data_IF_786331434526
#
_entry.id   IF_786331434526
#
_cell.length_a   1.000
_cell.length_b   1.000
_cell.length_c   1.000
_cell.angle_alpha   90.00
_cell.angle_beta   90.00
_cell.angle_gamma   90.00
#
_symmetry.space_group_name_H-M   'P 1'
#
loop_
_entity.id
_entity.type
_entity.pdbx_description
1 polymer ?
#
# COMPACT_ATOMS: atom_id res chain seq x y z
N UNK A 1 -24.77 -44.35 -25.19
CA UNK A 1 -23.76 -44.95 -24.06
C UNK A 1 -24.07 -44.38 -23.01
N UNK A 2 -24.39 -44.56 -21.90
CA UNK A 2 -23.68 -43.60 -20.51
C UNK A 2 -22.66 -43.43 -19.67
N UNK A 3 -21.43 -42.93 -19.61
CA UNK A 3 -21.02 -43.66 -19.01
C UNK A 3 -21.20 -43.01 -16.97
N UNK A 4 -20.55 -43.81 -16.56
CA UNK A 4 -20.67 -43.78 -14.89
C UNK A 4 -19.19 -43.39 -14.58
N UNK A 5 -18.88 -42.50 -14.01
CA UNK A 5 -17.20 -42.41 -12.91
C UNK A 5 -17.75 -41.84 -12.27
N UNK A 6 -17.47 -42.23 -11.29
CA UNK A 6 -17.50 -41.98 -9.35
C UNK A 6 -16.15 -41.71 -8.62
N UNK A 7 -16.14 -40.54 -8.49
CA UNK A 7 -14.55 -40.30 -7.45
C UNK A 7 -15.20 -40.40 -5.57
N UNK A 8 -14.38 -41.06 -4.77
CA UNK A 8 -14.06 -41.46 -3.35
C UNK A 8 -14.10 -39.92 -2.82
N UNK A 9 -13.87 -38.60 -3.25
CA UNK A 9 -13.83 -36.98 -2.92
C UNK A 9 -13.85 -36.40 -3.96
N UNK A 10 -14.67 -35.31 -3.36
CA UNK A 10 -14.88 -33.60 -4.62
C UNK A 10 -13.98 -33.83 -5.07
N UNK A 11 -12.68 -33.54 -4.47
CA UNK A 11 -11.48 -33.22 -5.16
C UNK A 11 -10.90 -34.45 -6.35
N UNK A 12 -11.41 -35.51 -5.91
CA UNK A 12 -10.96 -36.87 -7.00
C UNK A 12 -11.88 -36.70 -8.24
N UNK A 13 -13.20 -36.47 -8.11
CA UNK A 13 -14.03 -36.14 -8.84
C UNK A 13 -13.77 -35.27 -9.97
N UNK A 14 -13.36 -33.44 -9.41
CA UNK A 14 -12.43 -32.27 -9.90
C UNK A 14 -11.39 -32.69 -10.39
N UNK A 15 -10.52 -33.54 -10.43
CA UNK A 15 -9.03 -34.27 -11.17
C UNK A 15 -9.87 -35.20 -12.65
N UNK A 16 -10.68 -36.37 -11.86
CA UNK A 16 -11.42 -36.63 -13.48
C UNK A 16 -12.19 -35.99 -14.02
N UNK A 17 -13.16 -35.32 -13.73
CA UNK A 17 -13.63 -33.85 -15.00
C UNK A 17 -13.00 -33.06 -15.76
N UNK A 18 -11.69 -32.83 -14.63
CA UNK A 18 -10.70 -31.88 -15.48
C UNK A 18 -9.93 -32.52 -16.50
N UNK A 19 -9.55 -33.89 -16.68
CA UNK A 19 -9.00 -34.59 -16.96
C UNK A 19 -9.80 -34.57 -18.79
N UNK A 20 -10.93 -34.81 -18.28
CA UNK A 20 -11.93 -35.33 -19.02
C UNK A 20 -12.53 -34.33 -19.97
N UNK A 21 -11.83 -33.18 -19.56
CA UNK A 21 -13.11 -31.99 -20.49
C UNK A 21 -11.93 -31.68 -21.75
N UNK A 22 -12.37 -31.77 -22.40
CA UNK A 22 -11.88 -31.86 -24.59
C UNK A 22 -11.37 -30.42 -24.30
N UNK A 23 -11.29 -29.33 -23.59
CA UNK A 23 -10.38 -28.48 -23.89
C UNK A 23 -9.09 -27.86 -22.95
N UNK A 24 -9.23 -28.95 -21.36
CA UNK A 24 -7.85 -28.75 -21.23
C UNK A 24 -8.30 -27.59 -19.65
N UNK A 25 -9.37 -27.00 -19.66
CA UNK A 25 -9.23 -25.85 -18.46
C UNK A 25 -9.93 -26.41 -17.02
N UNK A 26 -9.11 -26.08 -16.44
CA UNK A 26 -9.72 -26.54 -15.02
C UNK A 26 -11.00 -25.87 -14.69
N UNK A 27 -11.77 -26.32 -13.94
CA UNK A 27 -13.23 -25.73 -13.44
C UNK A 27 -12.59 -24.70 -12.59
N UNK A 28 -13.02 -23.89 -12.20
CA UNK A 28 -13.11 -22.28 -11.57
C UNK A 28 -13.70 -22.64 -10.69
N UNK A 29 -13.62 -21.84 -9.02
CA UNK A 29 -14.30 -22.46 -8.20
C UNK A 29 -15.81 -21.41 -8.06
N UNK A 30 -15.63 -20.83 -8.87
CA UNK A 30 -17.39 -20.03 -9.72
C UNK A 30 -18.14 -21.06 -10.12
N UNK A 31 -17.97 -21.65 -11.15
CA UNK A 31 -18.28 -22.87 -11.65
C UNK A 31 -18.78 -23.97 -10.78
N UNK A 32 -18.40 -24.02 -9.81
CA UNK A 32 -18.16 -25.57 -8.73
C UNK A 32 -19.44 -24.45 -7.34
N UNK A 33 -18.86 -23.52 -7.15
CA UNK A 33 -20.34 -22.74 -6.87
C UNK A 33 -21.40 -22.37 -7.14
N UNK A 34 -21.56 -22.38 -8.59
CA UNK A 34 -22.88 -22.08 -9.06
C UNK A 34 -23.39 -23.45 -9.58
N UNK A 35 -23.04 -24.35 -10.23
CA UNK A 35 -23.79 -25.78 -10.18
C UNK A 35 -24.48 -26.12 -8.54
N UNK A 36 -22.72 -25.86 -7.75
CA UNK A 36 -23.77 -26.93 -6.59
C UNK A 36 -25.06 -25.91 -5.61
N UNK A 37 -25.13 -25.06 -5.82
CA UNK A 37 -26.17 -23.99 -5.38
C UNK A 37 -27.42 -24.28 -6.50
N UNK A 38 -26.88 -24.12 -7.91
CA UNK A 38 -28.36 -24.08 -8.61
C UNK A 38 -28.87 -25.50 -8.13
N UNK A 39 -28.14 -26.95 -7.99
CA UNK A 39 -28.52 -28.10 -7.61
C UNK A 39 -29.85 -27.79 -6.22
N UNK A 40 -29.51 -26.77 -5.90
CA UNK A 40 -30.47 -26.59 -4.23
C UNK A 40 -31.91 -25.79 -4.76
N UNK A 41 -31.92 -25.43 -6.67
CA UNK A 41 -33.16 -25.23 -6.96
C UNK A 41 -33.83 -25.78 -6.99
N UNK A 42 -35.08 -25.97 -7.00
CA UNK A 42 -35.91 -26.91 -7.25
C UNK A 42 -37.03 -26.30 -8.80
N UNK A 43 -36.77 -25.26 -8.78
CA UNK A 43 -37.83 -24.55 -9.85
C UNK A 43 -36.82 -24.36 -10.89
N UNK A 44 -37.08 -24.74 -12.25
CA UNK A 44 -36.21 -24.46 -13.30
C UNK A 44 -36.11 -23.13 -14.16
N UNK A 45 -37.74 -22.59 -13.74
CA UNK A 45 -37.18 -21.03 -14.28
C UNK A 45 -36.09 -20.16 -13.40
N UNK A 46 -36.71 -20.45 -12.26
CA UNK A 46 -35.53 -19.99 -11.27
C UNK A 46 -34.45 -19.93 -11.42
N UNK A 47 -34.05 -21.28 -11.92
CA UNK A 47 -32.67 -21.48 -11.96
C UNK A 47 -32.22 -21.63 -12.96
N UNK A 48 -32.91 -21.15 -13.68
CA UNK A 48 -32.43 -20.37 -15.70
C UNK A 48 -31.87 -18.68 -14.89
N UNK A 49 -32.51 -18.58 -14.33
CA UNK A 49 -32.74 -16.87 -13.98
C UNK A 49 -31.32 -16.88 -13.34
N UNK A 50 -31.38 -17.29 -12.05
CA UNK A 50 -30.26 -17.16 -11.04
C UNK A 50 -28.28 -17.56 -12.17
N UNK A 51 -28.90 -19.00 -12.59
CA UNK A 51 -27.40 -19.14 -13.55
C UNK A 51 -27.36 -18.04 -14.54
N UNK A 52 -28.33 -17.41 -14.78
CA UNK A 52 -28.08 -16.16 -16.24
C UNK A 52 -27.19 -15.06 -15.21
N UNK A 53 -27.99 -14.62 -14.21
CA UNK A 53 -27.16 -13.64 -13.79
C UNK A 53 -25.88 -13.90 -13.02
N UNK A 54 -25.61 -14.72 -12.41
CA UNK A 54 -24.71 -15.25 -12.41
C UNK A 54 -23.83 -15.43 -13.28
N UNK A 55 -23.42 -15.68 -14.51
CA UNK A 55 -23.08 -15.56 -15.87
C UNK A 55 -22.79 -14.56 -16.31
N UNK A 56 -23.39 -13.18 -15.98
CA UNK A 56 -23.19 -12.19 -16.44
C UNK A 56 -22.58 -11.17 -16.02
N UNK A 57 -22.46 -11.88 -14.07
CA UNK A 57 -21.30 -11.32 -13.27
C UNK A 57 -19.88 -12.00 -13.64
N UNK A 58 -20.00 -13.29 -14.25
CA UNK A 58 -18.78 -13.81 -14.57
C UNK A 58 -17.82 -13.29 -15.19
N UNK A 59 -19.22 -12.78 -16.66
CA UNK A 59 -18.31 -12.30 -17.65
C UNK A 59 -17.92 -11.11 -17.30
N UNK A 60 -18.80 -10.13 -16.63
CA UNK A 60 -18.85 -9.02 -16.54
C UNK A 60 -16.78 -8.90 -15.35
N UNK A 61 -16.85 -9.35 -14.56
CA UNK A 61 -15.26 -9.82 -13.38
C UNK A 61 -14.45 -10.27 -14.34
N UNK A 62 -14.69 -11.13 -15.23
CA UNK A 62 -14.17 -11.93 -15.55
C UNK A 62 -12.95 -12.88 -14.52
N UNK A 63 -11.41 -12.46 -15.09
CA UNK A 63 -10.33 -13.05 -13.99
C UNK A 63 -10.56 -13.04 -12.58
N UNK A 64 -11.19 -11.34 -12.26
CA UNK A 64 -11.14 -11.07 -10.97
C UNK A 64 -12.50 -11.64 -10.25
N UNK A 65 -12.88 -12.53 -11.19
CA UNK A 65 -14.26 -13.02 -9.99
C UNK A 65 -14.08 -14.09 -9.12
N UNK A 66 -13.05 -14.73 -8.94
CA UNK A 66 -12.93 -15.85 -7.94
C UNK A 66 -12.15 -14.60 -6.61
N UNK A 67 -11.38 -14.05 -7.03
CA UNK A 67 -10.88 -12.60 -5.91
C UNK A 67 -12.38 -11.87 -5.46
N UNK A 68 -13.58 -11.56 -6.20
CA UNK A 68 -14.50 -11.21 -5.61
C UNK A 68 -15.25 -12.00 -4.60
N UNK A 69 -15.39 -13.71 -5.42
CA UNK A 69 -15.97 -14.44 -4.01
C UNK A 69 -15.14 -14.51 -3.08
N UNK A 70 -13.18 -14.40 -2.58
CA UNK A 70 -13.15 -14.44 -1.63
C UNK A 70 -13.12 -13.30 -0.91
N UNK A 71 -13.49 -12.09 -1.19
CA UNK A 71 -14.20 -11.18 -0.73
C UNK A 71 -15.60 -11.10 0.02
N UNK A 72 -16.98 -12.24 -0.64
CA UNK A 72 -18.16 -12.62 -0.35
C UNK A 72 -17.55 -13.46 1.01
N UNK A 73 -16.73 -14.73 0.92
CA UNK A 73 -15.92 -15.36 1.94
C UNK A 73 -15.51 -14.54 3.12
N UNK A 74 -14.73 -13.44 3.41
CA UNK A 74 -14.78 -12.94 3.53
C UNK A 74 -15.49 -11.87 4.34
N UNK A 75 -16.66 -11.69 4.20
CA UNK A 75 -17.91 -10.64 4.66
C UNK A 75 -18.52 -11.78 5.56
N UNK A 76 -18.62 -13.32 5.18
CA UNK A 76 -19.45 -14.29 5.97
C UNK A 76 -18.62 -14.37 7.09
N UNK A 77 -17.08 -15.04 6.85
CA UNK A 77 -16.26 -15.67 8.11
C UNK A 77 -15.78 -14.61 8.77
N UNK A 78 -15.14 -13.45 8.35
CA UNK A 78 -14.60 -12.89 9.38
C UNK A 78 -13.51 -12.70 9.62
N UNK A 79 -12.58 -13.67 8.96
CA UNK A 79 -11.57 -14.59 9.34
C UNK A 79 -10.36 -14.80 8.17
N UNK A 80 -9.28 -14.74 8.75
CA UNK A 80 -8.01 -14.93 7.51
C UNK A 80 -8.38 -16.30 6.83
N UNK A 81 -8.85 -16.43 6.03
CA UNK A 81 -8.57 -17.97 5.06
C UNK A 81 -6.98 -18.31 5.14
N UNK A 82 -7.59 -20.06 5.55
CA UNK A 82 -6.70 -20.98 6.26
C UNK A 82 -6.70 -22.20 5.20
N UNK A 83 -7.84 -22.66 4.60
CA UNK A 83 -7.60 -23.62 3.63
C UNK A 83 -7.94 -23.11 1.92
N UNK A 84 -8.72 -23.99 0.71
CA UNK A 84 -8.86 -23.33 -0.10
C UNK A 84 -10.26 -23.22 -0.50
N UNK A 85 -10.89 -21.90 -1.38
CA UNK A 85 -11.92 -20.99 -0.75
C UNK A 85 -12.94 -22.34 -1.30
N UNK A 86 -13.11 -23.16 -1.91
CA UNK A 86 -14.12 -23.92 -2.00
C UNK A 86 -14.31 -25.14 -0.50
N UNK A 87 -13.65 -25.28 0.10
CA UNK A 87 -13.52 -26.41 0.97
C UNK A 87 -14.28 -24.84 2.27
N UNK A 88 -13.43 -23.71 2.43
CA UNK A 88 -14.65 -22.95 3.62
C UNK A 88 -15.82 -22.90 3.01
N UNK A 89 -16.07 -22.66 1.77
CA UNK A 89 -17.75 -22.32 1.61
C UNK A 89 -18.31 -23.55 1.84
N UNK A 90 -18.14 -24.94 1.60
CA UNK A 90 -18.79 -26.17 2.13
C UNK A 90 -18.51 -26.35 3.31
N UNK A 91 -17.46 -26.04 3.99
CA UNK A 91 -17.27 -26.54 5.35
C UNK A 91 -17.76 -25.57 6.10
N UNK A 92 -17.39 -24.23 6.12
CA UNK A 92 -17.20 -23.34 7.24
C UNK A 92 -18.52 -22.30 6.97
N UNK A 93 -18.89 -22.20 5.86
CA UNK A 93 -20.39 -21.76 5.21
C UNK A 93 -21.26 -22.35 5.25
N UNK A 94 -21.63 -23.07 4.00
CA UNK A 94 -22.41 -23.94 3.94
C UNK A 94 -23.13 -25.26 5.55
N UNK A 95 -22.24 -26.01 5.17
CA UNK A 95 -22.16 -27.13 6.66
C UNK A 95 -22.76 -26.60 8.01
N UNK A 96 -21.38 -25.43 8.39
CA UNK A 96 -22.05 -24.37 9.71
C UNK A 96 -23.81 -23.55 9.33
N UNK A 97 -24.30 -23.45 8.63
CA UNK A 97 -25.45 -23.04 8.22
C UNK A 97 -25.31 -21.27 8.55
N UNK A 98 -23.93 -21.06 7.70
CA UNK A 98 -24.12 -19.18 7.73
C UNK A 98 -24.71 -18.56 6.73
N UNK A 99 -24.81 -19.47 5.67
CA UNK A 99 -25.93 -18.91 4.65
C UNK A 99 -26.51 -20.45 4.13
N UNK A 100 -27.72 -20.54 3.74
CA UNK A 100 -28.03 -21.65 3.06
C UNK A 100 -27.45 -21.75 1.34
N UNK A 101 -27.27 -22.70 0.70
CA UNK A 101 -27.17 -23.35 -0.39
C UNK A 101 -27.83 -22.41 -1.10
N UNK A 102 -28.34 -22.38 -2.51
CA UNK A 102 -29.66 -22.18 -3.43
C UNK A 102 -29.40 -20.34 -2.78
N UNK A 103 -31.37 -20.26 -3.26
CA UNK A 103 -31.50 -18.96 -3.62
C UNK A 103 -30.66 -17.66 -2.58
N UNK A 104 -30.20 -18.40 -1.31
CA UNK A 104 -30.06 -17.19 -0.05
C UNK A 104 -28.70 -17.02 -0.66
N UNK A 105 -27.88 -17.98 -0.76
CA UNK A 105 -26.10 -17.29 -1.10
C UNK A 105 -26.13 -16.43 -2.81
N UNK A 106 -27.04 -16.93 -3.88
CA UNK A 106 -27.04 -16.31 -5.02
C UNK A 106 -27.52 -15.16 -4.48
N UNK A 107 -28.40 -14.44 -3.92
CA UNK A 107 -29.24 -12.98 -3.47
C UNK A 107 -28.35 -12.66 -2.75
N UNK A 108 -27.16 -13.01 -1.76
CA UNK A 108 -26.02 -12.54 -0.99
C UNK A 108 -25.19 -11.93 -1.98
N UNK A 109 -24.54 -13.29 -2.82
CA UNK A 109 -23.49 -12.22 -4.03
C UNK A 109 -23.93 -11.26 -4.75
N UNK A 110 -25.42 -11.45 -5.50
CA UNK A 110 -25.84 -10.73 -6.38
C UNK A 110 -25.91 -9.04 -5.86
N UNK A 111 -26.09 -9.06 -4.50
CA UNK A 111 -26.16 -8.07 -3.77
C UNK A 111 -24.51 -7.18 -3.22
N UNK A 112 -24.02 -8.41 -2.84
CA UNK A 112 -22.72 -8.04 -2.97
C UNK A 112 -22.03 -7.42 -3.87
N UNK A 113 -21.87 -7.83 -5.44
CA UNK A 113 -21.81 -7.31 -6.74
C UNK A 113 -22.24 -6.02 -6.47
N UNK A 114 -23.24 -5.59 -6.85
CA UNK A 114 -24.03 -4.09 -6.59
C UNK A 114 -23.28 -3.37 -5.87
N UNK A 115 -23.18 -3.70 -4.26
CA UNK A 115 -22.07 -2.53 -3.76
C UNK A 115 -20.36 -2.99 -4.13
N UNK A 116 -20.39 -3.79 -4.34
CA UNK A 116 -19.04 -3.73 -5.22
C UNK A 116 -18.64 -2.75 -6.11
N UNK A 117 -19.79 -2.76 -7.66
CA UNK A 117 -19.74 -1.81 -8.25
C UNK A 117 -20.16 -0.87 -8.03
N UNK A 118 -20.63 -0.43 -6.78
CA UNK A 118 -21.27 1.16 -6.23
C UNK A 118 -20.06 1.66 -5.83
N UNK A 119 -19.33 1.17 -4.72
CA UNK A 119 -18.28 1.21 -3.87
C UNK A 119 -16.93 1.33 -4.35
N UNK A 120 -16.51 0.11 -4.93
CA UNK A 120 -15.12 -0.32 -5.43
C UNK A 120 -14.89 0.22 -6.79
N UNK A 121 -15.67 -0.31 -7.80
CA UNK A 121 -15.83 0.17 -9.28
C UNK A 121 -16.23 1.58 -9.67
N UNK A 122 -17.06 2.15 -8.77
CA UNK A 122 -17.82 3.41 -8.38
C UNK A 122 -18.75 4.31 -9.76
N UNK A 123 -19.37 2.40 -9.90
CA UNK A 123 -20.49 2.90 -10.81
C UNK A 123 -21.63 3.48 -10.15
N UNK A 124 -21.62 4.99 -10.98
CA UNK A 124 -23.07 5.92 -10.56
C UNK A 124 -22.43 6.26 -8.99
N UNK A 125 -21.36 6.27 -8.48
CA UNK A 125 -21.21 7.42 -7.36
C UNK A 125 -20.93 8.69 -7.74
N UNK A 126 -21.21 9.70 -7.14
CA UNK A 126 -20.77 11.17 -7.60
C UNK A 126 -20.25 11.18 -6.45
N UNK A 127 -19.78 11.39 -4.98
CA UNK A 127 -19.09 11.71 -4.03
C UNK A 127 -17.55 11.14 -4.80
N UNK A 128 -17.12 13.02 -5.29
CA UNK A 128 -15.86 12.99 -6.25
C UNK A 128 -14.59 12.72 -5.23
N UNK A 129 -14.99 12.91 -3.72
CA UNK A 129 -14.19 12.52 -2.70
C UNK A 129 -13.27 11.50 -2.31
N UNK A 130 -14.42 10.83 -2.26
CA UNK A 130 -14.81 9.22 -2.08
C UNK A 130 -13.90 8.36 -3.31
N UNK A 131 -14.52 8.82 -4.22
CA UNK A 131 -14.24 8.08 -5.27
C UNK A 131 -12.67 8.55 -5.80
N UNK A 132 -11.89 9.65 -4.78
CA UNK A 132 -10.50 10.13 -5.23
C UNK A 132 -9.82 9.06 -4.45
N UNK A 133 -10.46 8.97 -3.20
CA UNK A 133 -9.68 8.04 -2.36
C UNK A 133 -9.85 6.87 -2.73
N UNK A 134 -10.88 6.06 -3.37
CA UNK A 134 -10.80 4.63 -4.01
C UNK A 134 -10.01 4.38 -4.61
N UNK A 135 -10.06 5.19 -6.10
CA UNK A 135 -8.87 5.52 -6.95
C UNK A 135 -7.40 4.69 -6.57
N UNK A 136 -7.26 5.82 -5.42
CA UNK A 136 -5.97 6.28 -4.87
C UNK A 136 -5.09 4.82 -4.51
N UNK A 137 -6.61 3.88 -3.35
CA UNK A 137 -6.28 2.89 -3.06
C UNK A 137 -5.98 1.63 -3.89
N UNK A 138 -6.92 1.57 -4.81
CA UNK A 138 -6.73 0.61 -5.79
C UNK A 138 -4.74 0.41 -6.74
N UNK A 139 -4.32 1.70 -6.86
CA UNK A 139 -3.35 1.97 -6.99
C UNK A 139 -2.39 1.28 -6.05
N UNK A 140 -2.34 1.93 -5.05
CA UNK A 140 -1.25 2.11 -3.62
C UNK A 140 -1.53 0.77 -2.62
N UNK A 141 -2.53 0.30 -2.54
CA UNK A 141 -2.45 -0.66 -2.02
C UNK A 141 -2.00 -2.10 -2.06
N UNK A 142 -0.71 -2.32 -0.77
CA UNK A 142 -0.40 -3.61 -1.55
C UNK A 142 -1.51 -5.04 -1.84
N UNK A 143 -2.53 -5.21 -1.24
CA UNK A 143 -3.40 -6.43 -1.11
C UNK A 143 -4.84 -5.21 -1.31
N UNK A 144 -5.97 -6.26 -1.47
CA UNK A 144 -7.38 -5.42 -1.40
C UNK A 144 -7.98 -6.28 -0.28
N UNK A 145 -7.36 -6.62 0.65
CA UNK A 145 -8.03 -7.33 2.21
C UNK A 145 -8.65 -6.08 2.52
N UNK A 146 -9.04 -4.58 2.73
CA UNK A 146 -9.41 -3.60 2.79
C UNK A 146 -10.61 -3.58 1.89
N UNK A 147 -10.71 -4.12 1.26
CA UNK A 147 -12.60 -3.61 -0.09
C UNK A 147 -13.76 -4.48 0.91
N UNK A 148 -13.53 -5.74 1.76
CA UNK A 148 -14.59 -6.85 2.06
C UNK A 148 -15.02 -5.51 3.44
N UNK A 149 -13.91 -5.09 3.61
CA UNK A 149 -14.45 -4.00 4.66
C UNK A 149 -15.01 -2.82 4.79
N UNK A 150 -14.61 -2.29 3.36
CA UNK A 150 -15.68 -1.05 3.06
C UNK A 150 -17.25 -1.54 2.70
N UNK A 151 -17.02 -2.54 1.75
CA UNK A 151 -18.35 -3.50 1.81
C UNK A 151 -19.26 -3.85 2.85
N UNK A 152 -18.47 -4.35 3.88
CA UNK A 152 -19.62 -4.55 4.95
C UNK A 152 -19.90 -3.21 5.56
N UNK A 153 -19.13 -1.99 5.12
CA UNK A 153 -19.99 -0.73 5.98
C UNK A 153 -20.74 -0.28 5.35
N UNK A 154 -20.34 0.25 3.88
CA UNK A 154 -21.34 0.61 2.89
C UNK A 154 -22.66 -0.29 2.76
N UNK A 155 -22.87 -1.92 2.90
CA UNK A 155 -24.19 -2.45 2.68
C UNK A 155 -24.65 -2.18 4.25
N UNK A 156 -24.05 -1.91 5.56
CA UNK A 156 -25.00 -1.91 7.19
C UNK A 156 -25.13 -0.26 7.06
N UNK A 157 -24.68 1.01 6.40
CA UNK A 157 -24.75 1.97 6.58
C UNK A 157 -25.14 2.54 5.58
N UNK A 158 -25.22 2.60 4.61
CA UNK A 158 -24.93 3.53 3.00
C UNK A 158 -23.76 3.76 3.43
N UNK A 159 -24.06 5.31 2.64
CA UNK A 159 -23.01 6.72 2.67
C UNK A 159 -22.49 7.09 3.70
N UNK A 160 -24.06 7.03 4.67
CA UNK A 160 -23.25 7.92 5.86
C UNK A 160 -21.97 7.65 6.61
N UNK A 161 -21.21 8.20 6.59
CA UNK A 161 -19.53 8.45 7.12
C UNK A 161 -18.89 7.42 6.49
N UNK A 162 -19.24 7.14 4.99
CA UNK A 162 -18.31 6.19 4.27
C UNK A 162 -17.01 6.59 4.28
N UNK A 163 -16.45 7.70 3.97
CA UNK A 163 -15.98 8.82 3.10
C UNK A 163 -14.98 8.39 4.59
N UNK A 164 -15.03 9.26 5.56
CA UNK A 164 -14.15 9.44 7.30
C UNK A 164 -14.04 7.54 7.61
N UNK A 165 -14.98 7.00 7.24
CA UNK A 165 -14.64 5.38 7.66
C UNK A 165 -13.91 4.63 6.94
N UNK A 166 -13.73 5.06 5.48
CA UNK A 166 -12.79 4.84 4.51
C UNK A 166 -11.71 5.16 5.01
N UNK A 167 -10.99 6.19 4.99
CA UNK A 167 -9.89 7.27 5.62
C UNK A 167 -9.16 6.90 6.35
N UNK A 168 -10.34 6.14 7.68
CA UNK A 168 -9.71 5.71 8.90
C UNK A 168 -9.03 4.36 8.45
N UNK A 169 -10.09 3.42 7.91
CA UNK A 169 -9.60 2.08 7.57
C UNK A 169 -7.85 2.19 6.50
N UNK A 170 -8.20 2.86 5.62
CA UNK A 170 -6.83 3.14 4.46
C UNK A 170 -5.43 3.68 5.65
N UNK A 171 -5.93 4.40 6.53
CA UNK A 171 -5.12 5.24 7.59
C UNK A 171 -3.96 4.33 8.36
N UNK A 172 -5.10 3.31 8.86
CA UNK A 172 -4.94 2.15 9.97
C UNK A 172 -3.88 0.98 9.38
N UNK A 173 -4.67 0.52 8.11
CA UNK A 173 -3.55 -0.19 7.37
C UNK A 173 -2.75 -0.05 6.34
N UNK A 174 -2.16 1.44 6.07
CA UNK A 174 -0.83 1.96 5.99
C UNK A 174 0.07 2.47 7.28
N UNK A 175 -0.28 2.57 8.29
CA UNK A 175 0.44 2.82 9.35
C UNK A 175 0.83 1.54 10.00
N UNK A 176 0.31 0.76 10.31
CA UNK A 176 0.08 -1.13 10.36
C UNK A 176 1.34 -1.26 9.79
N UNK A 177 1.55 -1.21 8.37
CA UNK A 177 2.30 -1.49 7.13
C UNK A 177 3.73 -0.57 7.56
N UNK A 178 3.57 0.63 8.25
CA UNK A 178 4.70 1.67 8.81
C UNK A 178 5.25 0.68 9.64
N UNK A 179 4.22 0.13 10.65
CA UNK A 179 4.70 0.14 11.95
C UNK A 179 5.61 -1.13 11.76
N UNK A 180 5.62 -1.88 10.79
CA UNK A 180 6.17 -3.27 10.17
C UNK A 180 5.24 -4.57 10.82
N UNK A 181 3.59 -4.08 11.20
CA UNK A 181 3.09 -5.40 11.30
C UNK A 181 2.96 -6.30 10.02
N UNK A 182 3.01 -7.40 10.08
CA UNK A 182 3.19 -8.47 8.95
C UNK A 182 1.85 -8.54 8.44
N UNK A 183 1.28 -9.02 7.40
CA UNK A 183 0.30 -8.80 6.42
C UNK A 183 -0.97 -9.72 7.24
N UNK A 184 -0.47 -10.88 7.77
CA UNK A 184 -1.00 -11.99 8.40
C UNK A 184 -1.93 -11.13 9.49
N UNK A 185 -1.48 -10.15 10.33
CA UNK A 185 -1.64 -9.13 11.30
C UNK A 185 -2.69 -8.40 10.64
N UNK A 186 -2.27 -7.35 10.35
CA UNK A 186 -3.57 -6.57 9.02
C UNK A 186 -4.44 -7.15 8.63
N UNK A 187 -4.67 -8.14 7.94
CA UNK A 187 -5.52 -8.73 7.35
C UNK A 187 -6.74 -9.35 9.06
N UNK A 188 -5.53 -9.62 9.96
CA UNK A 188 -6.98 -9.95 10.89
C UNK A 188 -7.22 -9.11 11.70
N UNK A 189 -6.77 -7.90 11.66
CA UNK A 189 -6.75 -6.45 12.26
C UNK A 189 -8.63 -6.22 11.22
N UNK A 190 -7.88 -5.72 10.06
CA UNK A 190 -9.79 -5.98 8.69
C UNK A 190 -10.89 -6.67 9.44
N UNK A 191 -10.13 -7.84 9.65
CA UNK A 191 -11.45 -8.61 9.98
C UNK A 191 -12.18 -8.67 11.22
N UNK A 192 -11.23 -7.96 12.18
CA UNK A 192 -11.96 -7.48 13.52
C UNK A 192 -13.12 -6.23 13.31
N UNK A 193 -12.57 -5.58 11.81
CA UNK A 193 -13.35 -4.14 11.85
C UNK A 193 -14.56 -4.68 11.52
N UNK A 194 -14.73 -6.20 10.84
CA UNK A 194 -15.46 -6.29 10.14
C UNK A 194 -16.02 -6.96 11.21
N UNK A 195 -16.30 -7.44 11.97
CA UNK A 195 -17.01 -7.59 13.02
C UNK A 195 -17.42 -6.96 13.73
N UNK A 196 -16.72 -6.01 14.26
CA UNK A 196 -16.72 -4.20 14.56
C UNK A 196 -18.59 -3.73 14.15
N UNK A 197 -18.57 -3.89 13.00
CA UNK A 197 -19.53 -2.99 12.18
C UNK A 197 -20.98 -4.29 12.05
N UNK A 198 -20.53 -5.36 12.48
CA UNK A 198 -21.70 -6.27 12.87
C UNK A 198 -22.32 -6.05 14.28
N UNK A 199 -21.76 -5.98 15.00
CA UNK A 199 -22.06 -5.78 16.29
C UNK A 199 -22.95 -4.31 16.22
N UNK A 200 -22.47 -3.33 15.68
CA UNK A 200 -22.74 -1.68 15.89
C UNK A 200 -24.05 -1.97 15.64
N UNK A 201 -24.62 -0.53 16.04
CA UNK A 201 -26.61 -0.36 16.01
C UNK A 201 -26.62 0.78 14.53
N UNK A 202 -25.46 1.69 14.93
CA UNK A 202 -24.75 3.13 14.11
C UNK A 202 -23.54 2.92 13.82
N UNK A 203 -23.41 3.95 12.69
CA UNK A 203 -21.96 4.61 11.94
C UNK A 203 -21.35 4.60 13.08
N UNK A 204 -21.82 5.78 14.37
CA UNK A 204 -20.73 6.16 15.03
C UNK A 204 -20.36 5.18 15.78
N UNK A 205 -21.17 4.01 16.45
CA UNK A 205 -20.53 3.05 17.05
C UNK A 205 -19.05 2.66 16.56
N UNK A 206 -19.33 2.70 15.29
CA UNK A 206 -17.97 2.26 14.39
C UNK A 206 -16.55 3.18 13.88
N UNK A 207 -17.14 4.23 13.74
CA UNK A 207 -16.40 5.44 13.45
C UNK A 207 -15.51 6.48 14.97
N UNK A 208 -16.56 6.09 15.99
CA UNK A 208 -15.52 6.88 17.13
C UNK A 208 -14.85 5.55 17.85
N UNK A 209 -14.63 4.44 17.19
CA UNK A 209 -13.68 2.78 18.14
C UNK A 209 -12.41 3.38 17.82
N UNK A 210 -12.17 3.88 18.69
CA UNK A 210 -10.18 4.49 18.64
C UNK A 210 -9.74 3.03 18.62
N UNK A 211 -9.90 2.50 19.80
CA UNK A 211 -8.89 1.35 19.63
C UNK A 211 -8.87 0.78 18.91
N UNK A 212 -9.68 0.59 17.44
CA UNK A 212 -9.49 -0.08 15.94
C UNK A 212 -8.17 0.65 14.91
N UNK A 213 -8.23 1.95 15.58
CA UNK A 213 -7.81 3.21 14.29
C UNK A 213 -6.75 3.44 14.87
N UNK A 214 -5.91 3.06 16.61
CA UNK A 214 -5.07 3.15 17.07
C UNK A 214 -3.67 2.66 16.33
N UNK A 215 -2.87 2.85 16.29
CA UNK A 215 -1.33 2.73 16.10
C UNK A 215 0.21 3.27 16.84
N UNK A 216 1.00 2.70 16.63
CA UNK A 216 2.49 3.18 17.57
C UNK A 216 2.90 4.28 17.04
N UNK A 217 2.20 5.49 17.23
CA UNK A 217 2.51 6.75 16.67
C UNK A 217 4.13 6.93 16.96
N UNK A 218 5.00 6.38 17.73
CA UNK A 218 5.83 6.94 18.01
C UNK A 218 7.22 5.90 17.29
N UNK A 219 6.61 4.87 16.41
CA UNK A 219 7.52 3.67 15.63
C UNK A 219 6.57 4.17 14.15
N UNK A 220 5.76 4.95 13.86
CA UNK A 220 5.08 5.35 12.73
C UNK A 220 6.06 6.52 12.48
N UNK A 221 6.60 7.69 13.90
CA UNK A 221 7.06 8.61 13.23
C UNK A 221 8.62 8.36 13.27
N UNK A 222 9.12 7.54 13.92
CA UNK A 222 10.69 7.07 13.81
C UNK A 222 11.12 6.85 12.27
N UNK A 223 10.12 5.78 11.93
CA UNK A 223 10.07 5.41 10.65
C UNK A 223 9.66 5.87 9.29
N UNK A 224 8.74 7.40 9.67
CA UNK A 224 8.77 7.56 8.58
C UNK A 224 9.66 8.81 8.36
N UNK A 225 10.82 9.15 9.31
CA UNK A 225 11.57 9.91 9.86
C UNK A 225 13.19 8.92 9.14
N UNK A 226 12.95 8.03 8.11
CA UNK A 226 14.17 7.37 8.36
C UNK A 226 14.17 7.18 6.82
N UNK A 227 15.10 6.22 6.76
CA UNK A 227 15.49 5.79 5.29
C UNK A 227 14.21 4.97 4.05
N UNK A 228 13.53 5.43 3.65
CA UNK A 228 12.11 5.10 3.44
C UNK A 228 12.10 4.20 2.36
N UNK A 229 12.88 5.00 0.91
CA UNK A 229 12.84 4.33 -0.64
C UNK A 229 13.18 3.26 -0.51
N UNK A 230 12.46 2.35 -1.14
CA UNK A 230 12.50 0.89 -0.98
C UNK A 230 11.42 0.15 -0.43
N UNK A 231 11.03 0.79 0.69
CA UNK A 231 10.10 -0.18 2.15
C UNK A 231 8.56 0.06 0.95
N UNK A 232 8.26 -1.07 1.51
CA UNK A 232 6.55 -1.66 0.79
C UNK A 232 5.68 -0.26 1.25
N UNK A 233 5.38 0.54 2.26
CA UNK A 233 4.96 1.19 2.49
C UNK A 233 4.81 3.11 1.86
N UNK A 234 6.04 3.01 1.18
CA UNK A 234 6.74 4.41 0.74
C UNK A 234 5.84 5.18 -0.25
N UNK A 235 5.11 4.09 -1.36
CA UNK A 235 4.35 4.60 -1.90
C UNK A 235 2.87 4.59 -1.52
N UNK A 236 2.42 4.44 -1.11
CA UNK A 236 1.19 4.64 -0.57
C UNK A 236 1.18 5.78 0.71
N UNK A 237 2.51 5.99 1.04
CA UNK A 237 2.27 7.22 2.09
C UNK A 237 2.43 8.26 0.46
N UNK A 238 2.72 8.19 -0.24
CA UNK A 238 3.40 9.27 -1.24
C UNK A 238 1.90 9.87 -1.97
N UNK A 239 1.31 8.23 -2.30
CA UNK A 239 -0.34 8.35 -2.86
C UNK A 239 -1.16 9.18 -1.97
N UNK A 240 -0.87 9.51 -0.24
CA UNK A 240 -2.10 9.85 0.53
C UNK A 240 -1.55 11.62 0.36
N UNK A 241 -0.26 11.82 0.26
CA UNK A 241 -0.08 12.94 -0.18
C UNK A 241 -0.93 13.72 -1.07
N UNK A 242 -0.38 12.84 -2.72
CA UNK A 242 -1.26 12.87 -3.26
C UNK A 242 -2.45 13.34 -3.53
N UNK A 243 -3.25 12.56 -2.16
CA UNK A 243 -4.66 12.61 -2.18
C UNK A 243 -5.36 14.05 -1.88
N UNK A 244 -4.35 14.25 -0.60
CA UNK A 244 -4.40 15.57 0.25
C UNK A 244 -4.54 16.71 -0.55
N UNK A 245 -3.42 16.90 -1.72
CA UNK A 245 -3.49 18.11 -2.37
C UNK A 245 -4.00 18.06 -4.20
N UNK A 246 -4.65 17.09 -4.26
CA UNK A 246 -5.09 16.97 -5.64
C UNK A 246 -6.62 17.29 -5.84
N UNK A 247 -6.93 17.91 -6.53
CA UNK A 247 -8.48 18.44 -6.77
C UNK A 247 -9.51 17.29 -7.11
N UNK A 248 -10.31 16.90 -6.05
CA UNK A 248 -11.30 15.65 -6.12
C UNK A 248 -12.57 16.61 -7.12
N UNK A 249 -12.07 16.93 -7.68
CA UNK A 249 -13.43 17.45 -9.23
C UNK A 249 -13.01 16.87 -10.12
N UNK A 250 -11.96 16.48 -10.60
CA UNK A 250 -11.01 15.51 -11.75
C UNK A 250 -10.26 14.37 -11.18
N UNK A 251 -10.50 13.25 -11.98
CA UNK A 251 -9.58 12.13 -11.58
C UNK A 251 -8.89 11.98 -12.99
N UNK A 252 -7.57 12.00 -12.64
CA UNK A 252 -7.03 11.90 -13.62
C UNK A 252 -5.96 10.75 -13.59
N UNK A 253 -6.13 9.55 -14.67
CA UNK A 253 -5.29 8.29 -14.66
C UNK A 253 -3.49 8.86 -14.35
N UNK A 254 -3.26 7.92 -13.60
CA UNK A 254 -1.55 8.60 -13.19
C UNK A 254 -0.33 7.42 -14.43
N UNK A 255 -1.50 6.77 -15.02
CA UNK A 255 -0.41 5.95 -15.47
C UNK A 255 0.26 4.82 -15.17
N UNK A 256 1.52 4.61 -15.76
CA UNK A 256 2.75 3.82 -15.00
C UNK A 256 3.46 4.79 -14.00
N UNK A 257 3.13 4.80 -13.20
CA UNK A 257 3.70 5.57 -11.84
C UNK A 257 5.44 5.16 -11.67
N UNK A 258 6.04 5.84 -10.68
CA UNK A 258 6.91 5.77 -10.14
C UNK A 258 8.08 6.81 -8.87
N UNK A 259 8.41 6.44 -8.20
CA UNK A 259 9.31 7.36 -7.29
C UNK A 259 10.58 8.14 -7.85
N UNK A 260 10.83 9.01 -8.07
CA UNK A 260 11.47 10.37 -7.87
C UNK A 260 12.12 10.66 -7.12
N UNK A 261 14.07 10.89 -7.18
CA UNK A 261 14.89 11.08 -6.40
C UNK A 261 15.38 12.84 -6.26
N UNK A 262 14.79 14.13 -6.38
CA UNK A 262 14.91 15.06 -6.63
C UNK A 262 16.77 15.15 -6.37
N UNK A 263 17.15 14.82 -5.10
CA UNK A 263 18.38 14.89 -5.36
C UNK A 263 18.73 13.57 -5.80
N UNK A 264 19.50 13.03 -7.05
CA UNK A 264 19.84 12.12 -7.21
C UNK A 264 21.07 10.81 -6.35
N UNK A 265 20.16 9.77 -6.68
CA UNK A 265 21.14 8.13 -5.91
C UNK A 265 23.01 8.43 -6.34
N UNK A 266 23.46 8.66 -7.65
CA UNK A 266 24.08 8.60 -8.04
C UNK A 266 24.45 9.79 -9.05
N UNK A 267 24.80 11.55 -8.11
CA UNK A 267 24.92 12.48 -8.94
C UNK A 267 26.37 12.26 -9.75
N UNK A 268 26.57 13.13 -10.56
CA UNK A 268 28.45 12.95 -11.87
C UNK A 268 29.15 14.10 -10.56
N UNK A 269 30.01 13.47 -10.71
CA UNK A 269 31.20 14.26 -10.11
C UNK A 269 31.44 16.21 -10.16
N UNK A 270 31.31 16.24 -11.69
CA UNK A 270 31.18 17.68 -11.68
C UNK A 270 29.53 18.53 -11.41
N UNK A 271 28.72 17.58 -11.19
CA UNK A 271 27.44 18.46 -11.17
C UNK A 271 27.08 19.30 -9.93
N UNK A 272 26.16 20.64 -9.87
CA UNK A 272 25.43 21.20 -9.08
C UNK A 272 25.55 20.39 -7.54
N UNK A 273 24.99 19.32 -7.64
CA UNK A 273 24.77 18.51 -6.41
C UNK A 273 26.05 18.15 -5.39
N UNK A 274 27.22 18.06 -5.90
CA UNK A 274 28.01 17.53 -5.48
C UNK A 274 29.05 19.30 -4.57
N UNK A 275 28.38 20.25 -5.71
CA UNK A 275 28.93 21.53 -4.71
C UNK A 275 28.49 21.97 -3.62
N UNK A 276 26.89 21.35 -3.88
CA UNK A 276 25.58 22.36 -3.14
C UNK A 276 25.46 21.43 -1.82
N UNK A 277 25.93 19.91 -1.78
CA UNK A 277 25.91 18.97 -0.80
C UNK A 277 27.00 18.49 -0.45
N UNK A 278 27.69 18.36 0.49
CA UNK A 278 28.54 17.02 1.64
C UNK A 278 28.63 15.91 1.28
N UNK A 279 29.23 15.27 0.96
CA UNK A 279 28.78 13.26 0.84
C UNK A 279 28.09 12.75 1.96
N UNK A 280 27.79 13.24 3.11
CA UNK A 280 27.21 13.04 4.27
C UNK A 280 26.00 13.38 4.43
N UNK A 281 25.88 14.87 3.49
CA UNK A 281 24.24 15.37 3.50
C UNK A 281 23.50 14.76 2.26
N UNK A 282 24.44 14.48 1.13
CA UNK A 282 23.49 13.41 0.08
C UNK A 282 23.47 12.13 1.01
N UNK A 283 24.17 11.33 1.29
CA UNK A 283 24.07 9.67 2.02
C UNK A 283 22.90 10.19 3.31
N UNK A 284 22.54 10.94 3.86
CA UNK A 284 21.48 10.96 4.33
C UNK A 284 19.92 11.34 3.87
N UNK A 285 19.99 12.72 2.97
CA UNK A 285 19.19 12.85 2.37
C UNK A 285 18.05 12.25 1.16
N UNK A 286 19.22 11.41 0.41
CA UNK A 286 18.97 11.01 -0.64
C UNK A 286 17.56 10.14 -0.95
N UNK A 287 17.51 9.23 0.62
CA UNK A 287 16.15 8.31 0.70
C UNK A 287 14.87 8.41 1.41
N UNK A 288 15.01 9.74 2.20
CA UNK A 288 14.22 10.11 2.55
C UNK A 288 12.90 11.07 2.00
N UNK A 289 11.74 10.30 2.86
CA UNK A 289 10.40 10.95 2.29
C UNK A 289 10.97 12.37 1.48
N UNK A 290 11.20 13.52 2.50
CA UNK A 290 11.44 15.48 1.67
C UNK A 290 12.05 14.87 0.75
N UNK A 291 13.24 14.26 0.19
CA UNK A 291 13.31 13.85 -1.00
C UNK A 291 12.77 13.49 -2.30
N UNK A 292 11.92 12.53 -1.73
CA UNK A 292 11.22 11.73 -3.21
C UNK A 292 9.47 12.13 -3.21
N UNK A 293 9.35 11.96 -4.72
CA UNK A 293 7.89 12.56 -5.06
C UNK A 293 7.43 11.34 -6.41
N UNK A 294 6.37 11.74 -6.59
CA UNK A 294 5.58 10.71 -7.53
C UNK A 294 5.81 11.54 -9.26
N UNK A 295 6.02 10.41 -9.89
CA UNK A 295 6.33 10.84 -11.33
C UNK A 295 6.14 9.70 -11.87
N UNK A 296 5.98 10.15 -13.79
CA UNK A 296 5.40 8.78 -14.59
C UNK A 296 6.69 8.50 -14.92
N UNK A 297 6.91 7.02 -14.94
CA UNK A 297 7.83 6.34 -15.25
C UNK A 297 9.28 6.64 -16.13
N UNK A 298 8.13 6.99 -17.28
CA UNK A 298 9.13 6.95 -19.16
C UNK A 298 9.70 8.89 -18.05
N UNK A 299 9.06 9.48 -17.60
CA UNK A 299 9.55 10.82 -17.67
C UNK A 299 10.65 10.89 -16.14
N UNK A 300 10.38 9.81 -15.41
CA UNK A 300 11.62 9.21 -14.30
C UNK A 300 12.93 8.83 -15.12
N UNK A 301 12.64 8.45 -16.13
CA UNK A 301 13.93 7.47 -16.66
C UNK A 301 14.58 8.70 -17.51
N UNK A 302 14.37 9.93 -17.80
CA UNK A 302 14.42 10.64 -18.75
C UNK A 302 15.43 11.97 -17.81
N UNK A 303 15.11 12.14 -16.52
CA UNK A 303 15.64 12.65 -15.41
C UNK A 303 17.16 12.19 -14.88
N UNK A 304 17.21 11.18 -14.75
CA UNK A 304 18.53 10.61 -14.31
C UNK A 304 19.08 11.04 -13.51
N UNK A 305 20.25 11.82 -13.53
CA UNK A 305 21.29 11.92 -12.56
C UNK A 305 21.56 13.90 -12.81
N UNK A 306 20.27 14.29 -13.66
CA UNK A 306 20.15 15.47 -14.18
C UNK A 306 20.43 16.31 -12.76
N UNK A 307 21.06 17.77 -13.06
CA UNK A 307 21.31 18.86 -12.16
C UNK A 307 19.59 19.54 -11.79
N UNK A 308 19.69 19.97 -10.91
CA UNK A 308 18.13 20.79 -10.15
C UNK A 308 17.60 21.24 -11.19
N UNK A 309 18.37 22.24 -11.81
CA UNK A 309 17.63 23.41 -12.84
C UNK A 309 16.89 22.74 -14.30
N UNK A 310 17.75 21.83 -14.79
CA UNK A 310 17.51 20.62 -15.80
C UNK A 310 16.32 19.99 -15.58
N UNK A 311 15.91 19.29 -14.18
CA UNK A 311 14.72 18.56 -13.60
C UNK A 311 13.61 19.42 -13.77
N UNK A 312 13.43 20.53 -13.71
CA UNK A 312 12.73 21.41 -12.94
C UNK A 312 12.32 21.64 -14.57
N UNK A 313 13.24 22.56 -16.28
CA UNK A 313 12.55 22.36 -16.65
C UNK A 313 11.93 21.22 -17.50
N UNK A 314 12.64 19.68 -17.53
CA UNK A 314 11.78 18.46 -17.85
C UNK A 314 10.96 18.23 -16.61
N UNK A 315 10.14 18.40 -15.93
CA UNK A 315 9.11 18.83 -14.99
C UNK A 315 8.15 19.25 -15.26
N UNK A 316 8.24 20.21 -16.05
CA UNK A 316 7.16 21.13 -16.75
C UNK A 316 6.87 21.20 -18.34
N UNK A 317 8.58 20.37 -18.88
CA UNK A 317 8.37 19.69 -20.10
C UNK A 317 6.66 19.10 -20.74
N UNK A 318 6.33 19.59 -21.76
CA UNK A 318 4.79 18.74 -22.44
C UNK A 318 4.08 18.19 -21.38
N UNK A 319 2.63 19.18 -21.51
CA UNK A 319 1.47 19.09 -20.80
C UNK A 319 1.78 17.80 -19.76
N UNK A 320 1.68 17.69 -18.19
CA UNK A 320 1.78 16.44 -17.40
C UNK A 320 0.51 16.26 -16.76
N UNK A 321 0.58 14.33 -17.34
CA UNK A 321 -0.14 13.76 -15.69
C UNK A 321 0.87 14.05 -14.60
N UNK A 322 0.55 15.27 -13.87
CA UNK A 322 1.01 15.88 -13.05
C UNK A 322 0.44 15.68 -11.49
N UNK A 323 1.23 15.36 -10.61
CA UNK A 323 1.24 14.87 -9.40
C UNK A 323 1.11 16.38 -8.23
N UNK A 324 -0.19 16.56 -8.37
CA UNK A 324 -0.20 18.07 -7.41
C UNK A 324 0.57 17.96 -6.23
N UNK A 325 1.04 16.80 -5.12
CA UNK A 325 1.90 16.85 -4.49
C UNK A 325 2.96 17.29 -4.75
N UNK A 326 3.78 16.50 -6.08
CA UNK A 326 5.10 17.04 -6.24
C UNK A 326 4.90 18.34 -7.03
N UNK A 327 3.92 18.77 -7.83
CA UNK A 327 4.01 20.36 -8.22
C UNK A 327 4.39 21.28 -7.24
N UNK A 328 3.31 20.98 -6.15
CA UNK A 328 3.66 21.78 -4.73
C UNK A 328 5.23 21.91 -4.35
N UNK A 329 5.93 20.85 -4.39
CA UNK A 329 7.61 20.86 -4.29
C UNK A 329 7.61 21.77 -5.11
N UNK A 330 8.01 21.24 -6.27
CA UNK A 330 8.67 22.86 -7.33
C UNK A 330 8.48 23.89 -7.76
N UNK A 331 7.32 23.71 -7.03
CA UNK A 331 6.28 25.90 -6.99
C UNK A 331 7.03 26.22 -5.43
N UNK A 332 7.04 25.37 -4.47
CA UNK A 332 7.71 25.96 -3.50
C UNK A 332 9.13 26.35 -3.68
N UNK A 333 9.90 25.38 -4.60
CA UNK A 333 11.39 25.48 -4.41
C UNK A 333 12.08 25.96 -5.71
N UNK A 334 11.31 26.60 -6.11
CA UNK A 334 11.56 27.38 -7.69
C UNK A 334 13.36 27.53 -8.62
N UNK A 335 13.94 28.00 -7.29
CA UNK A 335 15.37 28.02 -7.21
C UNK A 335 16.52 27.48 -7.41
N UNK A 336 16.52 26.44 -6.01
CA UNK A 336 17.19 25.80 -5.99
C UNK A 336 16.89 24.47 -5.28
N UNK A 337 17.56 23.48 -5.21
CA UNK A 337 17.37 22.15 -3.67
C UNK A 337 18.45 21.69 -3.23
N UNK A 338 18.74 22.38 -1.92
CA UNK A 338 20.16 22.37 -0.89
C UNK A 338 19.29 22.03 -0.20
N UNK A 339 20.42 21.82 0.83
CA UNK A 339 20.43 21.07 2.05
C UNK A 339 19.24 21.36 3.15
N UNK A 340 19.09 22.97 3.11
CA UNK A 340 18.30 23.49 3.58
C UNK A 340 16.67 23.47 3.23
N UNK A 341 16.40 23.11 1.57
CA UNK A 341 15.21 23.53 1.08
C UNK A 341 14.85 21.62 1.13
N UNK A 342 15.49 20.95 0.92
CA UNK A 342 15.14 19.42 1.51
C UNK A 342 14.92 19.20 2.79
N UNK A 343 15.72 19.76 3.79
CA UNK A 343 15.46 19.87 5.29
C UNK A 343 13.84 20.16 5.66
N UNK A 344 13.48 21.47 5.19
CA UNK A 344 12.15 22.01 5.10
C UNK A 344 10.98 21.48 4.42
N UNK A 345 11.64 20.83 3.20
CA UNK A 345 10.32 19.70 2.41
C UNK A 345 9.98 18.68 3.21
N UNK A 346 10.99 18.04 3.87
CA UNK A 346 10.72 16.99 4.83
C UNK A 346 10.10 17.30 5.67
N UNK A 347 10.28 18.37 6.49
CA UNK A 347 9.73 18.66 7.88
C UNK A 347 8.05 18.89 7.45
N UNK A 348 7.56 19.76 6.01
CA UNK A 348 6.79 19.62 5.79
C UNK A 348 5.75 18.68 5.07
N UNK A 349 6.41 17.78 4.70
CA UNK A 349 6.02 16.75 4.34
C UNK A 349 5.73 15.81 6.07
N UNK A 350 6.48 15.92 6.76
CA UNK A 350 6.20 15.13 7.98
C UNK A 350 4.72 15.74 8.57
N UNK A 351 4.60 16.77 8.43
CA UNK A 351 3.77 17.66 9.02
C UNK A 351 2.31 16.91 8.12
N UNK A 352 2.52 16.97 7.10
CA UNK A 352 1.00 16.59 6.39
C UNK A 352 0.77 15.37 6.38
N UNK A 353 1.50 14.45 6.65
CA UNK A 353 1.47 13.25 7.48
C UNK A 353 1.00 12.96 8.77
N UNK A 354 1.72 13.76 9.63
CA UNK A 354 0.65 13.58 10.88
C UNK A 354 -0.62 13.96 10.86
N UNK A 355 -0.64 15.48 9.86
CA UNK A 355 -2.23 15.90 9.68
C UNK A 355 -3.10 14.61 9.26
N UNK A 356 -2.82 13.64 8.03
CA UNK A 356 -3.48 12.69 7.54
C UNK A 356 -3.83 11.44 8.58
N UNK A 357 -2.91 11.17 8.82
CA UNK A 357 -2.70 10.16 10.45
C UNK A 357 -3.50 10.55 11.34
N UNK A 358 -3.68 11.88 11.90
CA UNK A 358 -4.34 12.71 12.56
C UNK A 358 -3.10 12.77 14.40
N UNK A 359 -1.88 12.50 14.04
CA UNK A 359 -1.38 12.44 14.94
C UNK A 359 -1.22 14.11 15.51
N UNK A 360 -1.84 14.73 16.94
CA UNK A 360 -1.62 15.83 17.44
C UNK A 360 -0.42 16.73 18.09
N UNK A 361 0.75 15.56 18.14
CA UNK A 361 1.96 15.84 18.59
C UNK A 361 2.51 15.09 18.56
N UNK A 362 4.18 15.22 18.38
CA UNK A 362 5.45 14.38 18.03
C UNK A 362 5.25 14.14 19.75
N UNK A 363 5.23 13.24 19.96
CA UNK A 363 5.43 12.81 21.35
C UNK A 363 6.67 11.77 21.46
N UNK A 364 7.84 13.17 21.02
CA UNK A 364 9.44 12.53 21.13
C UNK A 364 9.60 14.30 20.58
N UNK A 365 10.09 15.15 21.58
CA UNK A 365 10.80 15.95 21.77
C UNK A 365 11.45 16.53 20.62
N UNK A 366 10.78 17.67 19.88
CA UNK A 366 11.07 18.96 19.13
C UNK A 366 12.28 19.60 20.05
N UNK A 367 13.33 18.58 19.95
CA UNK A 367 15.07 19.54 20.66
C UNK A 367 14.94 20.75 19.74
N UNK A 368 15.15 21.70 19.69
CA UNK A 368 15.47 22.86 18.72
C UNK A 368 16.88 22.51 18.07
N UNK A 369 17.78 21.63 18.82
CA UNK A 369 18.45 21.19 17.74
C UNK A 369 18.26 20.61 16.50
N UNK A 370 19.12 20.83 15.64
CA UNK A 370 18.83 20.06 14.01
C UNK A 370 18.98 18.63 14.33
N UNK A 371 18.29 17.94 13.19
CA UNK A 371 18.75 16.26 13.68
C UNK A 371 20.36 16.33 13.36
N UNK A 372 20.90 17.24 12.45
CA UNK A 372 22.66 17.17 12.41
C UNK A 372 23.23 17.58 14.27
N UNK A 373 22.92 18.61 15.02
CA UNK A 373 23.15 18.25 15.73
C UNK A 373 22.81 17.36 17.23
N UNK A 374 21.40 17.08 16.83
CA UNK A 374 21.46 15.41 17.89
C UNK A 374 22.39 14.36 17.32
N UNK A 375 22.68 14.14 16.31
CA UNK A 375 23.74 13.02 15.08
C UNK A 375 24.53 13.29 15.96
N UNK A 376 25.31 15.06 15.70
CA UNK A 376 27.07 15.21 16.34
C UNK A 376 26.87 15.00 17.90
N UNK A 377 25.67 15.30 19.00
CA UNK A 377 25.74 14.77 20.18
C UNK A 377 25.92 13.35 20.31
N UNK A 378 25.23 12.27 19.36
CA UNK A 378 25.52 10.97 19.81
C UNK A 378 26.81 10.86 19.08
N UNK A 379 27.11 10.97 18.09
CA UNK A 379 28.37 10.56 17.41
C UNK A 379 28.86 12.28 17.03
N UNK A 380 29.67 12.56 17.72
CA UNK A 380 31.08 13.31 17.31
C UNK A 380 31.38 14.07 15.68
N UNK A 381 31.88 12.78 15.62
CA UNK A 381 32.60 12.77 14.05
C UNK A 381 31.12 12.98 12.99
N UNK A 382 29.33 13.06 13.18
CA UNK A 382 28.59 12.73 12.40
C UNK A 382 28.88 14.04 11.49
N UNK A 383 29.08 14.14 10.66
CA UNK A 383 29.00 15.06 9.14
C UNK A 383 30.10 15.93 9.22
N UNK A 384 31.50 14.80 10.34
CA UNK A 384 32.66 15.84 9.26
C UNK A 384 33.49 15.48 7.96
N UNK A 385 33.91 15.66 7.24
CA UNK A 385 34.63 15.11 6.18
C UNK A 385 35.96 13.81 6.26
N UNK A 386 35.47 12.96 5.73
CA UNK A 386 36.34 11.85 5.58
C UNK A 386 37.88 12.20 5.06
N UNK A 387 38.94 12.15 5.79
CA UNK A 387 40.28 11.58 5.68
C UNK A 387 40.99 10.70 4.71
N UNK A 388 42.07 10.90 4.23
CA UNK A 388 42.38 9.87 3.36
C UNK A 388 42.40 8.74 4.56
N UNK A 389 43.53 9.19 5.51
CA UNK A 389 43.76 8.31 6.64
C UNK A 389 42.49 7.44 7.01
N UNK A 390 41.30 8.05 7.74
CA UNK A 390 40.25 7.44 7.85
C UNK A 390 39.79 6.16 6.89
N UNK A 391 39.64 6.68 5.89
CA UNK A 391 39.21 5.99 4.62
C UNK A 391 39.95 4.33 4.63
N UNK A 392 41.51 4.48 4.72
CA UNK A 392 42.61 3.51 4.64
C UNK A 392 42.19 2.74 6.32
N UNK A 393 42.09 3.44 7.26
CA UNK A 393 41.28 2.48 8.69
C UNK A 393 40.54 2.30 8.51
N UNK A 394 39.67 2.10 7.68
CA UNK A 394 38.21 1.93 8.01
C UNK A 394 38.26 0.13 6.99
N UNK A 395 38.74 0.70 5.85
CA UNK A 395 38.73 -0.75 4.96
C UNK A 395 39.87 -1.86 5.52
N UNK A 396 40.79 -1.35 6.29
CA UNK A 396 41.50 -2.51 7.21
C UNK A 396 40.67 -2.77 8.62
N UNK A 397 40.33 -2.34 8.83
CA UNK A 397 39.12 -2.56 9.71
C UNK A 397 38.09 -3.39 9.71
N UNK A 398 37.49 -2.90 8.46
CA UNK A 398 36.54 -4.17 7.34
C UNK A 398 36.82 -5.53 7.18
N UNK A 399 38.06 -5.31 6.82
CA UNK A 399 39.27 -6.66 5.65
C UNK A 399 39.25 -7.31 7.60
N UNK A 400 39.37 -6.83 7.99
CA UNK A 400 39.92 -7.07 9.47
C UNK A 400 38.64 -7.98 10.35
N UNK A 401 37.51 -7.96 9.59
CA UNK A 401 36.35 -8.56 9.61
C UNK A 401 35.15 -7.84 10.84
N UNK A 402 35.23 -6.73 11.66
CA UNK A 402 34.80 -5.70 12.49
C UNK A 402 33.24 -5.59 11.70
N UNK A 403 32.72 -5.89 13.03
CA UNK A 403 31.29 -5.17 12.25
C UNK A 403 30.77 -4.15 12.13
N UNK A 404 30.11 -3.54 11.10
CA UNK A 404 29.30 -2.08 11.06
C UNK A 404 29.20 -1.23 12.50
N UNK A 405 28.19 -2.20 12.95
CA UNK A 405 27.96 -1.57 14.37
C UNK A 405 29.80 -1.12 15.83
N UNK A 406 30.60 -1.85 15.06
CA UNK A 406 31.90 -1.97 16.01
C UNK A 406 32.90 -1.10 15.33
N UNK A 407 32.58 -0.35 13.74
CA UNK A 407 33.08 0.34 13.14
C UNK A 407 32.77 1.55 13.33
N UNK A 408 30.71 1.93 13.16
CA UNK A 408 30.41 2.79 13.67
C UNK A 408 30.47 3.57 15.16
N UNK A 409 30.95 2.50 16.21
CA UNK A 409 31.58 3.26 17.26
C UNK A 409 33.02 4.04 17.67
N UNK A 410 33.54 3.28 16.56
CA UNK A 410 35.64 2.98 16.74
C UNK A 410 35.22 4.39 15.79
N UNK A 411 34.40 5.14 14.81
CA UNK A 411 34.71 6.26 14.21
C UNK A 411 33.91 7.47 14.50
N UNK A 412 32.87 7.15 15.26
CA UNK A 412 32.27 8.22 16.25
C UNK A 412 31.39 8.81 14.79
N UNK A 413 30.48 7.55 14.13
CA UNK A 413 29.87 8.07 13.09
C UNK A 413 28.98 7.10 12.81
N UNK A 414 27.50 7.62 12.67
CA UNK A 414 26.52 6.35 12.47
C UNK A 414 26.60 5.71 11.69
N UNK A 415 26.04 4.40 11.84
CA UNK A 415 26.30 2.74 10.91
C UNK A 415 25.42 3.55 9.43
N UNK A 416 24.77 4.43 9.43
CA UNK A 416 24.54 4.80 7.79
C UNK A 416 25.77 5.06 7.12
N UNK A 417 26.35 6.19 7.89
CA UNK A 417 27.51 6.68 7.05
C UNK A 417 28.53 5.63 6.40
N UNK A 418 28.85 4.80 7.63
CA UNK A 418 29.95 3.50 7.47
C UNK A 418 29.47 2.74 6.72
N UNK A 419 28.49 2.18 6.75
CA UNK A 419 27.86 1.58 5.65
C UNK A 419 28.10 1.70 3.91
N UNK A 420 27.71 3.43 4.11
CA UNK A 420 28.05 4.12 2.83
C UNK A 420 28.80 3.75 2.22
N UNK A 421 30.62 4.96 3.40
CA UNK A 421 31.51 5.22 3.02
C UNK A 421 32.29 3.34 2.24
N UNK A 422 31.67 2.33 3.32
CA UNK A 422 32.98 1.08 2.94
C UNK A 422 31.77 0.59 1.19
N UNK A 423 30.87 0.36 1.42
CA UNK A 423 30.14 0.38 -0.37
C UNK A 423 30.82 1.07 -1.23
N UNK A 424 31.46 2.67 -1.09
CA UNK A 424 31.82 3.39 -1.68
C UNK A 424 33.43 2.97 -1.92
N UNK A 425 34.49 2.45 -1.11
CA UNK A 425 35.67 2.03 -0.91
C UNK A 425 35.67 0.59 -1.32
N UNK A 426 34.79 -0.28 -1.66
CA UNK A 426 35.16 -1.77 -1.69
C UNK A 426 34.48 -1.99 -2.98
N UNK A 427 32.94 -1.04 -3.38
CA UNK A 427 32.06 -1.99 -4.01
C UNK A 427 31.17 -3.31 -3.25
N UNK A 428 31.17 -3.50 -2.09
CA UNK A 428 30.21 -4.32 -1.68
C UNK A 428 28.65 -4.03 -1.19
N UNK A 429 27.46 -4.58 -1.71
CA UNK A 429 26.02 -4.26 -1.53
C UNK A 429 25.91 -5.00 0.20
N UNK A 430 25.42 -3.93 0.98
CA UNK A 430 25.25 -4.47 2.08
C UNK A 430 23.38 -4.10 2.47
#
# INVERSE_FOLDING_TARGET
MMIYISADSLEGAFRLFSVMNDRGQKLSNADILKSSNLEKIEDGSEMNEYAREWENMQEDLGNDFDRFLAYVRTMLLKKRQKTNLLDEYEKQIFKAGKIKQGKDFFNYVFRAYEDYNKLINLAGNEDTEYCSLIRILIECMPSTDWIPVILAYGRKFGDNGLLEFSQKVACKNIADAVCDKSPSYRIDHLNSIINLIEESGKPSDVLDAQGYYSFNEHVFMANIQSEIYGRRYTYALLMLLEYKYKDKSEWKDFGTTSIEHILPQNPKATSQWVKDFSEEQRSYYTHRIGNLCLIGRRKNSSLGNLDYQEKLKKYFEKNIGSFASSQKIHQTYPNAWTPETVKENQERVIQDLMEIFGIKSPSTIIDDSTYMEQQRSVYPNAYQPWTESDDERLVALYNEGKSISELAQMFLRNRGAIKSRIRKLTGERF
#
